data_IF_735515649255
#
_entry.id   IF_735515649255
#
_cell.length_a   1.000
_cell.length_b   1.000
_cell.length_c   1.000
_cell.angle_alpha   90.00
_cell.angle_beta   90.00
_cell.angle_gamma   90.00
#
_symmetry.space_group_name_H-M   'P 1'
#
loop_
_entity.id
_entity.type
_entity.pdbx_description
1 polymer ?
#
# COMPACT_ATOMS: atom_id res chain seq x y z
N UNK A 1 -6.80 -17.77 9.23
CA UNK A 1 -5.51 -18.75 8.63
C UNK A 1 -3.85 -17.59 8.26
N UNK A 2 -3.07 -18.43 8.92
CA UNK A 2 -1.69 -18.36 8.38
C UNK A 2 -1.44 -18.46 7.41
N UNK A 3 0.15 -18.05 6.75
CA UNK A 3 0.35 -18.20 5.72
C UNK A 3 0.80 -19.64 5.45
N UNK A 4 0.92 -20.57 6.37
CA UNK A 4 1.21 -22.02 6.74
C UNK A 4 -0.45 -22.97 6.51
N UNK A 5 -1.04 -22.04 6.89
CA UNK A 5 -2.55 -22.95 7.24
C UNK A 5 -3.48 -22.31 5.10
N UNK A 6 -3.00 -21.55 4.94
CA UNK A 6 -3.08 -21.00 3.58
C UNK A 6 -2.19 -22.05 2.60
N UNK A 7 -1.07 -22.02 2.86
CA UNK A 7 -0.24 -23.27 1.55
C UNK A 7 -0.99 -24.41 1.80
N UNK A 8 -1.07 -24.53 2.52
CA UNK A 8 -2.00 -26.47 3.16
C UNK A 8 -3.77 -26.39 2.81
N UNK A 9 -4.15 -25.66 3.08
CA UNK A 9 -5.61 -25.53 2.58
C UNK A 9 -6.14 -25.03 1.17
N UNK A 10 -5.40 -23.95 0.85
CA UNK A 10 -5.63 -23.25 -0.41
C UNK A 10 -4.59 -22.87 -1.66
N UNK A 11 -3.86 -24.28 -1.81
CA UNK A 11 -2.22 -23.68 -2.44
C UNK A 11 -2.68 -23.08 -3.99
N UNK A 12 -3.47 -23.04 -4.67
CA UNK A 12 -3.87 -22.17 -5.61
C UNK A 12 -3.76 -20.94 -5.43
N UNK A 13 -4.68 -20.60 -4.52
CA UNK A 13 -4.92 -19.15 -4.29
C UNK A 13 -3.42 -18.51 -3.71
N UNK A 14 -2.99 -19.76 -2.22
CA UNK A 14 -1.76 -19.03 -1.68
C UNK A 14 -0.84 -18.92 -3.05
N UNK A 15 -0.52 -19.72 -4.34
CA UNK A 15 0.59 -19.86 -5.24
C UNK A 15 0.08 -17.91 -6.26
N UNK A 16 -1.07 -18.11 -5.98
CA UNK A 16 -1.75 -16.70 -6.73
C UNK A 16 -1.12 -15.74 -6.18
N UNK A 17 -1.28 -15.76 -4.55
CA UNK A 17 -1.40 -14.18 -4.24
C UNK A 17 0.43 -13.95 -3.70
N UNK A 18 0.90 -15.03 -3.68
CA UNK A 18 2.57 -14.81 -3.51
C UNK A 18 2.75 -14.52 -4.75
N UNK A 19 2.24 -14.64 -5.79
CA UNK A 19 2.66 -14.32 -7.38
C UNK A 19 2.87 -12.62 -7.33
N UNK A 20 4.61 -12.37 -8.71
CA UNK A 20 3.79 -10.90 -8.89
C UNK A 20 3.36 -10.71 -9.82
N UNK A 21 2.86 -11.77 -10.28
CA UNK A 21 1.85 -11.44 -11.91
C UNK A 21 0.69 -10.19 -11.14
N UNK A 22 0.87 -9.31 -11.98
CA UNK A 22 -0.26 -8.40 -11.35
C UNK A 22 -1.88 -8.19 -11.56
N UNK A 23 -1.74 -8.91 -13.07
CA UNK A 23 -3.00 -8.52 -13.64
C UNK A 23 -3.54 -10.44 -13.62
N UNK A 24 -3.59 -11.13 -12.42
CA UNK A 24 -4.08 -12.56 -11.48
C UNK A 24 -4.27 -12.44 -10.88
N UNK A 25 -5.59 -12.63 -10.53
CA UNK A 25 -6.52 -12.59 -9.78
C UNK A 25 -6.49 -13.59 -8.70
N UNK A 26 -6.60 -13.73 -7.48
CA UNK A 26 -6.47 -14.75 -6.17
C UNK A 26 -8.13 -15.44 -6.74
N UNK A 27 -8.12 -16.80 -6.57
CA UNK A 27 -8.95 -17.87 -7.03
C UNK A 27 -9.92 -17.85 -5.32
N UNK A 28 -10.84 -17.82 -5.53
CA UNK A 28 -12.21 -17.50 -4.34
C UNK A 28 -12.64 -16.12 -4.16
N UNK A 29 -12.39 -15.49 -5.09
CA UNK A 29 -13.13 -14.22 -5.69
C UNK A 29 -12.08 -12.72 -4.97
N UNK A 30 -10.60 -13.03 -4.69
CA UNK A 30 -10.05 -12.06 -4.37
C UNK A 30 -9.55 -11.33 -5.76
N UNK A 31 -9.08 -10.27 -5.18
CA UNK A 31 -8.65 -9.02 -6.65
C UNK A 31 -6.95 -9.39 -7.28
N UNK A 32 -7.07 -8.66 -8.20
CA UNK A 32 -5.66 -8.48 -8.70
C UNK A 32 -5.18 -7.35 -8.50
N UNK A 33 -3.91 -7.54 -8.20
CA UNK A 33 -2.78 -6.18 -7.88
C UNK A 33 -3.18 -4.80 -8.84
N UNK A 34 -3.54 -5.22 -10.23
CA UNK A 34 -4.47 -4.43 -10.65
C UNK A 34 -5.37 -3.74 -10.90
N UNK A 35 -6.47 -4.74 -9.75
CA UNK A 35 -7.83 -4.28 -9.50
C UNK A 35 -7.56 -3.36 -8.27
N UNK A 36 -6.53 -3.66 -7.07
CA UNK A 36 -6.24 -3.19 -5.97
C UNK A 36 -5.51 -1.65 -6.86
N UNK A 37 -4.74 -1.51 -7.54
CA UNK A 37 -4.32 -0.36 -8.33
C UNK A 37 -5.35 0.60 -8.74
N UNK A 38 -5.85 0.14 -9.73
CA UNK A 38 -6.93 1.05 -10.20
C UNK A 38 -7.88 1.31 -9.10
N UNK A 39 -8.26 0.66 -7.98
CA UNK A 39 -8.99 1.33 -6.99
C UNK A 39 -8.84 1.82 -6.24
N UNK A 40 -7.39 2.04 -5.40
CA UNK A 40 -6.21 2.89 -5.03
C UNK A 40 -6.64 4.23 -5.53
N UNK A 41 -5.86 4.01 -7.44
CA UNK A 41 -5.55 5.41 -7.84
C UNK A 41 -6.90 5.88 -8.43
N UNK A 42 -8.07 5.77 -8.17
CA UNK A 42 -9.10 6.14 -8.19
C UNK A 42 -9.54 7.19 -7.01
N UNK A 43 -9.46 6.38 -6.20
CA UNK A 43 -10.30 7.23 -5.00
C UNK A 43 -8.78 8.43 -4.64
N UNK A 44 -7.76 8.18 -4.82
CA UNK A 44 -6.95 9.16 -4.39
C UNK A 44 -7.30 10.51 -5.41
N UNK A 45 -7.89 10.56 -6.84
CA UNK A 45 -8.00 11.29 -7.42
C UNK A 45 -9.62 11.80 -7.29
N UNK A 46 -10.54 11.29 -6.45
CA UNK A 46 -11.48 11.50 -6.31
C UNK A 46 -11.27 12.27 -4.85
N UNK A 47 -10.61 12.25 -4.27
CA UNK A 47 -9.66 12.89 -2.35
C UNK A 47 -9.21 14.17 -3.06
N UNK A 48 -8.43 14.33 -4.03
CA UNK A 48 -7.81 14.97 -4.49
C UNK A 48 -8.96 16.50 -5.05
N UNK A 49 -9.18 16.06 -5.82
CA UNK A 49 -10.62 16.62 -6.44
C UNK A 49 -11.40 17.28 -5.35
N UNK A 50 -12.22 16.45 -4.78
CA UNK A 50 -12.99 17.06 -3.43
C UNK A 50 -12.18 17.90 -2.25
N UNK A 51 -10.64 17.86 -2.60
CA UNK A 51 -10.32 18.07 -0.91
C UNK A 51 -8.81 18.89 -1.35
N UNK A 52 -9.34 19.74 -2.74
CA UNK A 52 -8.23 21.26 -3.03
C UNK A 52 -7.65 22.11 -2.58
N UNK A 53 -6.28 22.53 -2.32
CA UNK A 53 -6.02 23.35 -1.00
C UNK A 53 -5.63 23.06 0.37
N UNK A 54 -6.66 21.51 0.65
CA UNK A 54 -6.52 21.06 1.96
C UNK A 54 -5.60 20.44 2.51
N UNK A 55 -5.54 20.02 3.57
CA UNK A 55 -4.81 19.08 4.29
C UNK A 55 -5.38 18.08 4.71
N UNK A 56 -5.42 16.35 3.76
CA UNK A 56 -5.95 15.54 4.46
C UNK A 56 -5.57 14.17 4.72
N UNK A 57 -5.76 13.79 6.16
CA UNK A 57 -5.07 12.39 6.44
C UNK A 57 -5.56 11.38 5.72
N UNK A 58 -4.69 10.12 5.04
CA UNK A 58 -5.64 8.88 4.87
C UNK A 58 -4.94 7.89 5.96
N UNK A 59 -5.98 7.11 6.22
CA UNK A 59 -5.22 5.95 7.16
C UNK A 59 -5.84 4.24 6.04
N UNK A 60 -4.52 3.63 5.87
CA UNK A 60 -4.76 2.27 4.97
C UNK A 60 -4.11 1.35 5.86
N UNK A 61 -4.00 0.12 4.40
CA UNK A 61 -3.45 -1.00 4.80
C UNK A 61 -2.14 -0.44 3.93
N UNK A 62 -1.21 -1.67 4.30
CA UNK A 62 0.28 -1.52 3.43
C UNK A 62 0.27 -1.90 1.64
N UNK A 63 -0.58 -2.63 1.55
CA UNK A 63 -1.08 -2.81 0.17
C UNK A 63 -1.84 -1.61 -0.66
N UNK A 64 -2.85 -1.04 -0.10
CA UNK A 64 -3.35 0.40 -0.33
C UNK A 64 -1.91 1.54 -0.58
N UNK A 65 -1.61 1.62 0.12
CA UNK A 65 0.07 2.73 0.36
C UNK A 65 1.01 2.28 0.00
N UNK A 66 1.15 0.75 -0.57
CA UNK A 66 2.37 0.47 -1.54
C UNK A 66 1.91 0.69 -3.02
N UNK A 67 0.75 0.43 -3.19
CA UNK A 67 0.10 1.02 -4.68
C UNK A 67 -0.04 2.71 -4.93
N UNK A 68 -0.17 3.01 -3.86
CA UNK A 68 -0.56 4.34 -4.16
C UNK A 68 0.94 5.16 -4.54
N UNK A 69 2.15 4.51 -3.58
CA UNK A 69 3.64 4.88 -4.17
C UNK A 69 3.71 4.78 -5.40
N UNK A 70 3.28 3.45 -5.98
CA UNK A 70 3.66 3.25 -7.02
C UNK A 70 3.34 4.03 -8.18
N UNK A 71 2.09 4.23 -8.05
CA UNK A 71 1.47 5.18 -8.90
C UNK A 71 1.96 6.74 -8.66
N UNK A 72 2.23 7.58 -7.52
CA UNK A 72 3.02 8.70 -7.61
C UNK A 72 4.19 8.97 -7.72
N UNK A 73 5.49 8.08 -7.71
CA UNK A 73 6.42 7.75 -7.12
C UNK A 73 7.02 6.59 -8.25
N UNK A 74 7.01 6.40 -9.49
CA UNK A 74 7.17 4.80 -10.55
C UNK A 74 8.49 4.88 -10.63
N UNK A 75 9.50 5.66 -10.84
CA UNK A 75 10.71 5.85 -10.94
C UNK A 75 11.63 5.59 -9.64
N UNK A 76 10.52 5.43 -8.33
CA UNK A 76 11.56 5.08 -7.17
C UNK A 76 10.03 4.26 -6.49
N UNK A 77 10.02 3.37 -6.92
CA UNK A 77 9.02 2.46 -5.83
C UNK A 77 9.28 1.81 -4.52
N UNK A 78 8.41 2.14 -3.14
CA UNK A 78 9.13 1.89 -1.93
C UNK A 78 9.41 0.37 -2.22
N UNK A 79 10.51 0.27 -1.72
CA UNK A 79 11.51 -0.88 -1.05
C UNK A 79 11.37 -1.40 0.34
N UNK A 80 11.31 -2.58 0.91
CA UNK A 80 11.24 -3.09 2.38
C UNK A 80 9.90 -2.98 2.96
N UNK A 81 9.45 -2.18 4.32
CA UNK A 81 8.56 -2.76 5.12
C UNK A 81 7.88 -1.84 4.96
N UNK A 82 6.64 -1.44 4.91
CA UNK A 82 5.31 -0.21 5.29
C UNK A 82 5.35 -0.72 6.94
N UNK A 83 6.09 -0.11 7.67
CA UNK A 83 5.81 -0.23 9.52
C UNK A 83 4.44 0.28 10.31
N UNK A 84 3.91 -0.20 10.63
CA UNK A 84 2.53 0.19 11.28
C UNK A 84 3.07 2.02 11.97
N UNK A 85 1.59 2.22 11.70
CA UNK A 85 1.68 4.04 11.99
C UNK A 85 2.89 4.79 11.02
N UNK A 86 3.60 4.07 10.46
CA UNK A 86 4.45 5.33 9.71
C UNK A 86 3.57 6.06 9.09
N UNK A 87 4.29 7.24 9.09
CA UNK A 87 3.65 8.54 8.47
C UNK A 87 4.42 8.66 6.81
N UNK A 88 3.64 9.35 6.39
CA UNK A 88 4.10 9.18 4.62
C UNK A 88 3.46 10.74 4.01
N UNK A 89 4.11 11.62 3.33
CA UNK A 89 3.67 12.68 2.76
C UNK A 89 4.04 12.66 1.35
N UNK A 90 2.57 13.18 0.54
CA UNK A 90 2.57 13.30 -0.89
C UNK A 90 1.99 14.87 -0.65
N UNK A 91 2.60 15.43 -1.64
CA UNK A 91 2.12 16.95 -2.13
C UNK A 91 1.44 16.86 -3.32
N UNK A 92 0.92 17.20 -3.53
CA UNK A 92 -0.49 17.54 -4.76
C UNK A 92 -0.61 18.86 -5.29
N UNK A 93 0.25 19.00 -6.87
CA UNK A 93 0.25 20.46 -7.47
C UNK A 93 -1.52 20.77 -7.31
N UNK A 94 -1.81 21.88 -6.92
CA UNK A 94 -3.07 22.34 -7.55
C UNK A 94 -3.87 22.64 -8.74
N UNK A 95 -2.64 22.96 -9.97
CA UNK A 95 -3.03 23.55 -11.09
C UNK A 95 -2.93 22.04 -11.89
N UNK A 96 -2.44 20.94 -11.52
CA UNK A 96 -2.15 19.66 -12.16
C UNK A 96 -2.60 18.75 -11.64
N UNK A 97 -3.04 18.66 -10.58
CA UNK A 97 -3.47 17.43 -9.76
C UNK A 97 -2.47 16.58 -9.89
N UNK A 98 -1.37 16.79 -10.16
CA UNK A 98 0.40 16.07 -10.20
C UNK A 98 0.85 15.85 -8.94
N UNK A 99 1.07 14.23 -8.11
CA UNK A 99 1.64 13.90 -6.92
C UNK A 99 2.86 13.57 -6.96
N UNK A 100 3.50 14.15 -6.01
CA UNK A 100 5.03 13.87 -5.46
C UNK A 100 5.27 13.22 -4.19
N UNK A 101 6.20 12.34 -3.98
CA UNK A 101 6.18 12.07 -2.85
C UNK A 101 7.29 12.99 -1.74
N UNK A 102 6.81 13.32 -1.01
CA UNK A 102 7.73 14.26 0.37
C UNK A 102 8.63 13.90 0.69
N UNK A 103 7.81 12.35 1.40
CA UNK A 103 8.48 11.83 2.91
C UNK A 103 8.04 10.30 2.93
N UNK A 104 8.48 9.68 3.10
CA UNK A 104 8.02 8.00 2.72
C UNK A 104 8.39 7.15 4.76
N UNK A 105 7.14 6.39 4.77
CA UNK A 105 7.37 5.57 6.22
C UNK A 105 8.36 6.27 7.52
N UNK A 106 7.86 7.58 7.74
CA UNK A 106 8.58 8.24 9.03
C UNK A 106 8.18 7.32 9.92
N UNK A 107 8.55 6.99 10.89
CA UNK A 107 8.71 6.14 12.17
C UNK A 107 9.27 7.44 13.21
N UNK A 108 9.71 7.76 13.23
CA UNK A 108 10.60 8.76 14.33
C UNK A 108 9.79 9.09 15.38
N UNK A 109 8.30 9.31 15.20
CA UNK A 109 7.77 9.71 16.40
C UNK A 109 7.33 7.93 17.12
N UNK A 110 8.09 6.89 16.36
CA UNK A 110 7.80 5.65 17.18
C UNK A 110 9.09 5.48 18.25
N UNK A 111 10.25 5.93 18.00
CA UNK A 111 11.22 6.01 18.46
C UNK A 111 11.51 5.83 20.02
N UNK A 112 10.24 6.20 20.92
CA UNK A 112 10.71 6.06 22.51
C UNK A 112 9.79 4.85 22.65
N UNK A 113 8.65 4.41 22.14
CA UNK A 113 7.50 3.59 22.23
C UNK A 113 8.22 1.89 21.66
N UNK A 114 8.91 2.58 20.66
CA UNK A 114 9.52 0.68 19.81
C UNK A 114 8.73 0.94 18.77
N UNK A 115 9.02 0.44 17.30
CA UNK A 115 8.53 -0.12 16.62
C UNK A 115 8.77 -1.62 16.78
N UNK A 116 7.37 -2.57 16.37
CA UNK A 116 7.12 -3.84 16.46
C UNK A 116 7.74 -3.81 15.12
N UNK A 117 9.09 -5.18 15.13
CA UNK A 117 9.87 -5.28 13.59
C UNK A 117 9.35 -6.69 13.70
N UNK A 118 8.29 -7.33 14.06
CA UNK A 118 7.79 -8.87 13.82
C UNK A 118 6.23 -8.53 14.05
N UNK A 119 5.45 -7.00 14.12
CA UNK A 119 4.70 -7.00 13.46
C UNK A 119 4.20 -6.68 11.98
N UNK A 120 3.22 -7.77 11.59
CA UNK A 120 2.35 -7.69 10.79
C UNK A 120 2.26 -6.25 10.09
N UNK A 121 3.08 -6.10 8.76
CA UNK A 121 3.43 -4.83 8.22
C UNK A 121 3.20 -4.52 6.22
N UNK A 122 3.09 -4.02 5.94
CA UNK A 122 3.15 -3.87 4.27
C UNK A 122 4.61 -4.61 3.48
N UNK A 123 5.21 -5.73 3.80
CA UNK A 123 6.32 -6.30 3.34
C UNK A 123 5.30 -7.55 2.81
N UNK A 124 6.61 -8.76 2.16
CA UNK A 124 6.44 -9.89 1.76
C UNK A 124 6.27 -10.95 2.48
N UNK A 125 5.92 -10.76 3.48
CA UNK A 125 6.47 -11.53 4.57
C UNK A 125 4.85 -11.70 5.68
N UNK A 126 3.98 -10.47 5.52
CA UNK A 126 2.70 -10.28 6.05
C UNK A 126 1.40 -10.62 5.16
N UNK A 127 1.36 -11.90 5.35
CA UNK A 127 -0.04 -12.51 5.34
C UNK A 127 -0.64 -12.63 6.31
#
# INVERSE_FOLDING_TARGET
>A
MTLQDAATERPEAYKAFMSHKRNQQVPGGGESLDQLSERCVSFLYDIVGKHKGERVILVSHGGTIRELYRHVSPTKPLHGKIHNTSVSVILVSDATGRCIVKMCGDVSHLQETGVLENAFGGDKTSA
#
